data_IF_221579070574
#
_entry.id   IF_221579070574
#
_cell.length_a   1.000
_cell.length_b   1.000
_cell.length_c   1.000
_cell.angle_alpha   90.00
_cell.angle_beta   90.00
_cell.angle_gamma   90.00
#
_symmetry.space_group_name_H-M   'P 1'
#
loop_
_entity.id
_entity.type
_entity.pdbx_description
1 polymer ?
#
# COMPACT_ATOMS: atom_id res chain seq x y z
N UNK A 1 2.79 -9.60 -12.74
CA UNK A 1 3.77 -9.12 -11.34
C UNK A 1 4.22 -7.85 -10.95
N UNK A 2 2.89 -6.99 -10.39
CA UNK A 2 3.36 -5.38 -10.26
C UNK A 2 4.00 -4.98 -8.88
N UNK A 3 4.88 -5.78 -8.65
CA UNK A 3 6.19 -5.78 -7.17
C UNK A 3 7.02 -4.94 -8.21
N UNK A 4 7.38 -3.96 -7.70
CA UNK A 4 9.07 -3.21 -8.36
C UNK A 4 9.89 -3.69 -7.42
N UNK A 5 9.70 -3.33 -5.67
CA UNK A 5 10.44 -3.15 -4.90
C UNK A 5 9.47 -3.78 -3.81
N UNK A 6 10.63 -4.93 -2.77
CA UNK A 6 9.64 -5.43 -1.75
C UNK A 6 10.68 -4.93 -0.58
N UNK A 7 10.57 -4.31 0.41
CA UNK A 7 11.32 -3.79 1.73
C UNK A 7 10.97 -4.55 2.95
N UNK A 8 11.67 -5.55 3.30
CA UNK A 8 11.29 -6.06 4.16
C UNK A 8 11.78 -5.31 5.98
N UNK A 9 10.70 -4.98 6.87
CA UNK A 9 11.28 -4.11 7.57
C UNK A 9 11.39 -5.32 8.99
N UNK A 10 12.44 -5.30 9.33
CA UNK A 10 12.72 -6.73 10.00
C UNK A 10 12.65 -6.30 11.72
N UNK A 11 12.50 -4.72 12.13
CA UNK A 11 12.55 -4.90 13.59
C UNK A 11 11.35 -4.69 14.36
N UNK A 12 10.33 -4.89 13.86
CA UNK A 12 9.14 -5.23 14.96
C UNK A 12 8.13 -4.70 15.75
N UNK A 13 9.03 -3.03 16.16
CA UNK A 13 9.17 -2.08 17.15
C UNK A 13 7.85 -1.33 17.18
N UNK A 14 7.27 -1.24 16.03
CA UNK A 14 6.44 -0.05 15.96
C UNK A 14 4.67 -0.79 16.30
N UNK A 15 4.36 -2.15 16.93
CA UNK A 15 3.37 -2.99 16.87
C UNK A 15 2.88 -2.67 18.27
N UNK A 16 3.27 -2.44 18.82
CA UNK A 16 2.97 -2.22 20.26
C UNK A 16 2.05 -1.01 20.86
N UNK A 17 2.30 0.45 19.89
CA UNK A 17 1.90 1.66 20.57
C UNK A 17 0.43 2.01 20.95
N UNK A 18 0.09 1.47 19.30
CA UNK A 18 -1.18 2.41 18.50
C UNK A 18 -2.13 1.14 18.84
N UNK A 19 -2.74 0.11 19.52
CA UNK A 19 -3.42 -0.78 19.17
C UNK A 19 -3.89 -1.30 17.81
N UNK A 20 -2.81 -1.95 17.61
CA UNK A 20 -2.78 -3.09 15.90
C UNK A 20 -3.15 -4.06 16.58
N UNK A 21 -4.42 -4.57 15.87
CA UNK A 21 -5.07 -5.78 15.21
C UNK A 21 -5.00 -6.42 13.96
N UNK A 22 -3.72 -5.84 12.65
CA UNK A 22 -3.86 -6.54 11.71
C UNK A 22 -2.86 -5.98 10.20
N UNK A 23 -1.80 -6.74 10.72
CA UNK A 23 -1.07 -6.93 9.10
C UNK A 23 -2.34 -7.50 8.49
N UNK A 24 -2.24 -7.42 7.09
CA UNK A 24 -1.95 -6.66 5.67
C UNK A 24 -2.07 -5.23 5.59
N UNK A 25 -1.12 -4.33 5.62
CA UNK A 25 -1.74 -3.08 5.16
C UNK A 25 -0.54 -2.89 3.63
N UNK A 26 -1.42 -2.26 2.73
CA UNK A 26 -1.20 -1.76 1.71
C UNK A 26 -1.20 -0.22 1.14
N UNK A 27 -0.56 0.66 0.87
CA UNK A 27 0.02 1.68 0.14
C UNK A 27 0.33 2.34 -0.98
N UNK A 28 -0.42 3.12 -1.71
CA UNK A 28 0.03 3.75 -2.79
C UNK A 28 0.64 5.04 -2.62
N UNK A 29 2.06 5.52 -3.04
CA UNK A 29 2.76 5.89 -3.13
C UNK A 29 3.50 6.70 -3.82
N UNK A 30 2.91 7.79 -4.56
CA UNK A 30 4.05 8.54 -5.49
C UNK A 30 5.06 8.65 -5.49
N UNK A 31 6.04 9.50 -7.04
CA UNK A 31 7.42 9.74 -7.04
C UNK A 31 7.83 10.96 -6.23
N UNK A 32 7.58 10.97 -5.22
CA UNK A 32 7.59 12.74 -4.55
C UNK A 32 7.31 11.98 -2.87
N UNK A 33 7.32 10.60 -2.57
CA UNK A 33 6.95 9.91 -1.52
C UNK A 33 5.58 10.81 -0.84
N UNK A 34 4.25 10.97 -1.70
CA UNK A 34 3.31 11.53 -1.28
C UNK A 34 2.42 10.25 -0.82
N UNK A 35 1.45 9.73 0.09
CA UNK A 35 0.98 8.87 0.21
C UNK A 35 -0.45 9.39 -0.18
N UNK A 36 -1.09 8.54 -1.37
CA UNK A 36 -2.10 8.87 -2.01
C UNK A 36 -3.13 7.99 -1.77
N UNK A 37 -3.13 6.89 -0.86
CA UNK A 37 -3.68 5.74 -0.29
C UNK A 37 -3.70 4.79 0.50
N UNK A 38 -4.31 4.09 1.38
CA UNK A 38 -4.20 3.30 2.55
C UNK A 38 -5.07 2.37 2.49
N UNK A 39 -4.60 1.10 2.30
CA UNK A 39 -6.03 -0.05 2.82
C UNK A 39 -5.17 -0.88 3.46
N UNK A 40 -6.17 -1.23 4.27
CA UNK A 40 -6.15 -1.73 5.70
C UNK A 40 -7.11 -3.22 5.38
N UNK A 41 -5.91 -4.48 5.48
CA UNK A 41 -6.57 -5.81 4.79
C UNK A 41 -5.89 -6.09 3.72
N UNK A 42 -6.23 -7.42 3.69
CA UNK A 42 -5.98 -8.17 2.22
C UNK A 42 -5.76 -7.22 0.89
N UNK A 43 -4.92 -7.51 -0.11
CA UNK A 43 -5.06 -7.11 -1.27
C UNK A 43 -5.75 -8.34 -2.22
N UNK A 44 -7.06 -8.64 -2.55
CA UNK A 44 -7.71 -9.52 -2.90
C UNK A 44 -7.96 -9.08 -4.66
N UNK A 45 -8.47 -9.79 -5.77
CA UNK A 45 -8.38 -9.15 -7.24
C UNK A 45 -9.62 -8.27 -6.88
N UNK A 46 -10.36 -8.58 -6.49
CA UNK A 46 -11.20 -7.38 -6.16
C UNK A 46 -11.05 -5.74 -5.56
N UNK A 47 -10.26 -5.72 -4.48
CA UNK A 47 -9.16 -4.74 -4.66
C UNK A 47 -8.65 -4.05 -5.18
N UNK A 48 -7.89 -5.21 -5.96
CA UNK A 48 -7.00 -4.28 -6.80
C UNK A 48 -8.08 -3.41 -8.01
N UNK A 49 -8.75 -4.29 -8.59
CA UNK A 49 -9.33 -3.88 -9.59
C UNK A 49 -10.04 -2.45 -9.43
N UNK A 50 -11.12 -2.36 -8.32
CA UNK A 50 -12.32 -1.86 -7.77
C UNK A 50 -11.94 -0.31 -6.72
N UNK A 51 -10.19 -0.89 -6.53
CA UNK A 51 -9.76 0.26 -5.62
C UNK A 51 -8.36 0.92 -5.69
N UNK A 52 -7.40 -0.06 -6.05
CA UNK A 52 -6.02 0.24 -6.25
C UNK A 52 -5.52 0.52 -7.35
N UNK A 53 -5.71 -0.28 -8.42
CA UNK A 53 -5.78 0.11 -9.59
C UNK A 53 -5.95 0.95 -10.20
N UNK A 54 -7.52 2.16 -10.28
CA UNK A 54 -7.37 3.10 -10.54
C UNK A 54 -6.64 4.40 -10.12
N UNK A 55 -6.36 3.95 -9.13
CA UNK A 55 -6.05 5.59 -8.15
C UNK A 55 -4.24 5.30 -8.93
N UNK A 56 -3.65 4.11 -8.77
CA UNK A 56 -2.08 3.72 -9.62
C UNK A 56 -2.55 4.25 -10.95
N UNK A 57 -3.80 3.59 -11.50
CA UNK A 57 -3.48 4.71 -12.99
C UNK A 57 -3.68 5.74 -13.33
N UNK A 58 -3.72 6.83 -12.25
CA UNK A 58 -3.99 8.11 -12.09
C UNK A 58 -3.03 9.03 -11.96
N UNK A 59 -2.04 8.30 -11.13
CA UNK A 59 -0.54 8.32 -10.86
C UNK A 59 0.28 8.68 -11.87
N UNK A 60 0.36 6.90 -12.81
CA UNK A 60 1.03 6.38 -13.76
C UNK A 60 1.07 7.74 -14.93
N UNK A 61 0.18 7.99 -15.28
CA UNK A 61 -0.71 8.86 -15.95
C UNK A 61 0.11 10.75 -16.19
N UNK A 62 0.44 10.83 -14.94
CA UNK A 62 1.10 12.53 -14.42
C UNK A 62 2.42 12.23 -14.56
N UNK A 63 3.14 12.32 -15.68
CA UNK A 63 4.68 12.92 -15.37
C UNK A 63 5.32 13.68 -14.65
#
# INVERSE_FOLDING_TARGET
NPYSLVLKDEKGSFALDLGVYGAPETFIVDGKGVIHYRLAGDVNERVWNEVLKPIYDKLAEKP
#
